data_IF_921444115580
#
_entry.id   IF_921444115580
#
_cell.length_a   1.000
_cell.length_b   1.000
_cell.length_c   1.000
_cell.angle_alpha   90.00
_cell.angle_beta   90.00
_cell.angle_gamma   90.00
#
_symmetry.space_group_name_H-M   'P 1'
#
loop_
_entity.id
_entity.type
_entity.pdbx_description
1 polymer ?
#
# COMPACT_ATOMS: atom_id res chain seq x y z
N UNK A 1 -2.45 3.18 33.45
CA UNK A 1 -3.63 2.38 33.91
C UNK A 1 -5.42 3.04 33.95
N UNK A 2 -6.12 2.38 32.64
CA UNK A 2 -7.44 2.30 32.86
C UNK A 2 -7.98 1.85 31.29
N UNK A 3 -7.74 0.59 30.48
CA UNK A 3 -8.47 0.51 29.38
C UNK A 3 -10.23 0.54 29.38
N UNK A 4 -11.06 0.89 28.77
CA UNK A 4 -12.55 0.58 28.62
C UNK A 4 -12.76 0.82 27.47
N UNK A 5 -12.74 -0.21 27.32
CA UNK A 5 -13.29 -1.71 25.82
C UNK A 5 -14.95 -1.63 26.35
N UNK A 6 -15.81 -1.11 25.76
CA UNK A 6 -17.14 -1.72 26.03
C UNK A 6 -17.85 -1.55 24.71
N UNK A 7 -18.23 -2.37 24.01
CA UNK A 7 -19.18 -2.40 22.62
C UNK A 7 -20.59 -2.94 23.25
N UNK A 8 -21.52 -2.00 23.52
CA UNK A 8 -23.05 -2.11 22.81
C UNK A 8 -23.90 -0.51 22.77
N UNK A 9 -24.34 -0.49 21.34
CA UNK A 9 -25.67 -0.27 21.19
C UNK A 9 -27.02 0.82 21.97
N UNK A 10 -27.12 1.57 21.80
CA UNK A 10 -28.59 2.47 22.04
C UNK A 10 -28.08 3.19 23.21
N UNK A 11 -27.69 4.54 22.78
CA UNK A 11 -27.27 6.00 23.73
C UNK A 11 -28.30 6.62 23.14
N UNK A 12 -29.16 7.30 23.80
CA UNK A 12 -29.89 8.48 23.48
C UNK A 12 -29.21 9.60 23.27
N UNK A 13 -29.47 10.23 22.35
CA UNK A 13 -29.01 11.94 21.53
C UNK A 13 -28.87 12.90 22.16
N UNK A 14 -27.49 13.70 21.88
CA UNK A 14 -27.53 15.04 22.01
C UNK A 14 -26.58 15.57 23.49
N UNK A 15 -25.91 14.94 24.25
CA UNK A 15 -24.99 15.15 24.81
C UNK A 15 -23.15 14.72 25.00
N UNK A 16 -23.34 13.60 24.63
CA UNK A 16 -21.86 13.09 23.91
C UNK A 16 -21.30 13.16 22.43
N UNK A 17 -21.73 14.37 21.87
CA UNK A 17 -21.77 14.27 20.44
C UNK A 17 -20.97 15.28 20.17
N UNK A 18 -20.80 16.16 21.28
CA UNK A 18 -19.94 17.91 21.16
C UNK A 18 -18.69 17.74 20.72
N UNK A 19 -17.39 16.71 20.91
CA UNK A 19 -16.29 17.44 21.11
C UNK A 19 -15.37 16.25 20.68
N UNK A 20 -15.90 16.00 19.67
CA UNK A 20 -14.88 15.21 18.83
C UNK A 20 -14.57 15.57 17.16
N UNK A 21 -13.95 15.83 16.44
CA UNK A 21 -13.11 16.31 15.19
C UNK A 21 -12.99 14.66 14.71
N UNK A 22 -12.59 15.47 13.19
CA UNK A 22 -12.34 14.44 11.93
C UNK A 22 -10.71 14.40 12.06
N UNK A 23 -10.04 13.89 12.10
CA UNK A 23 -8.64 13.55 11.38
C UNK A 23 -8.44 12.73 9.92
N UNK A 24 -8.00 13.45 9.18
CA UNK A 24 -7.37 12.37 7.69
C UNK A 24 -5.66 12.41 7.92
N UNK A 25 -5.24 11.24 8.00
CA UNK A 25 -4.04 11.01 7.50
C UNK A 25 -3.54 9.48 7.09
N UNK A 26 -2.64 9.30 6.53
CA UNK A 26 -2.62 7.53 6.47
C UNK A 26 -2.75 7.11 5.16
N UNK A 27 -3.21 5.68 4.23
CA UNK A 27 -2.91 5.39 3.30
C UNK A 27 -4.32 5.21 2.48
N UNK A 28 -5.89 5.72 3.44
CA UNK A 28 -6.90 5.03 3.00
C UNK A 28 -7.82 6.00 2.88
N UNK A 29 -7.42 7.54 3.50
CA UNK A 29 -8.59 8.78 3.47
C UNK A 29 -9.37 8.43 4.48
N UNK A 30 -9.24 7.26 5.46
CA UNK A 30 -10.37 6.93 6.35
C UNK A 30 -10.19 7.91 7.43
N UNK A 31 -11.31 8.44 8.25
CA UNK A 31 -11.44 9.19 8.88
C UNK A 31 -11.17 8.46 10.44
N UNK A 32 -9.97 9.20 11.21
CA UNK A 32 -9.72 8.96 12.36
C UNK A 32 -10.09 9.73 13.46
N UNK A 33 -10.95 9.51 14.29
CA UNK A 33 -11.84 10.56 15.16
C UNK A 33 -10.30 10.81 16.85
N UNK A 34 -11.02 12.06 17.08
CA UNK A 34 -9.68 12.67 17.86
C UNK A 34 -10.56 13.46 19.03
N UNK A 35 -10.24 13.67 20.17
CA UNK A 35 -11.29 14.60 21.09
C UNK A 35 -10.55 15.55 21.72
N UNK A 36 -11.38 17.10 21.51
CA UNK A 36 -11.53 18.32 21.05
C UNK A 36 -10.74 18.70 23.05
N UNK A 37 -11.26 17.97 23.61
CA UNK A 37 -11.21 18.32 25.11
C UNK A 37 -9.74 18.18 26.09
N UNK A 38 -8.87 17.92 25.39
CA UNK A 38 -7.98 18.07 25.67
C UNK A 38 -7.02 19.35 26.20
N UNK A 39 -5.85 19.58 25.89
CA UNK A 39 -5.13 20.74 25.78
C UNK A 39 -4.29 20.22 24.16
N UNK A 40 -4.06 21.50 23.45
CA UNK A 40 -3.94 21.80 22.28
C UNK A 40 -2.40 20.66 22.75
N UNK A 41 -1.49 20.80 23.04
CA UNK A 41 -0.03 20.24 23.79
C UNK A 41 -0.45 18.38 24.00
N UNK A 42 -1.09 18.18 24.49
CA UNK A 42 -1.44 16.49 24.60
C UNK A 42 -2.22 16.14 23.11
N UNK A 43 -2.71 17.09 22.36
CA UNK A 43 -3.61 16.69 21.73
C UNK A 43 -2.56 16.55 20.42
N UNK A 44 -1.61 17.23 20.11
CA UNK A 44 -1.24 17.63 18.82
C UNK A 44 0.51 16.16 19.22
N UNK A 45 0.36 16.05 20.39
CA UNK A 45 1.33 14.91 20.95
C UNK A 45 0.99 14.00 20.51
N UNK A 46 -0.56 13.62 21.36
CA UNK A 46 -1.04 12.20 20.64
C UNK A 46 -1.38 11.88 19.46
N UNK A 47 -1.66 13.38 18.78
CA UNK A 47 -2.11 12.87 16.77
C UNK A 47 -0.59 12.63 16.27
N UNK A 48 0.61 13.41 16.51
CA UNK A 48 1.97 12.88 16.13
C UNK A 48 2.14 11.27 16.72
N UNK A 49 2.39 10.87 17.38
CA UNK A 49 2.68 9.81 17.89
C UNK A 49 1.57 8.34 17.41
N UNK A 50 0.38 8.56 17.45
CA UNK A 50 -0.33 8.05 16.83
C UNK A 50 -0.58 7.63 15.38
N UNK A 51 -0.15 9.08 14.15
CA UNK A 51 0.31 9.17 12.80
C UNK A 51 1.23 8.75 12.75
N UNK A 52 2.41 8.79 13.06
CA UNK A 52 3.56 8.53 13.02
C UNK A 52 3.55 6.69 12.54
N UNK A 53 3.22 6.04 14.24
CA UNK A 53 2.87 4.80 13.96
C UNK A 53 2.24 4.11 13.41
N UNK A 54 0.34 4.44 13.44
CA UNK A 54 -0.17 3.71 12.09
C UNK A 54 0.04 3.99 10.82
N UNK A 55 0.72 5.15 10.29
CA UNK A 55 0.95 5.39 8.85
C UNK A 55 2.46 4.22 8.56
N UNK A 56 3.42 4.42 9.65
CA UNK A 56 4.66 3.33 9.40
C UNK A 56 4.07 2.17 9.55
N UNK A 57 3.19 1.35 10.10
CA UNK A 57 3.01 -0.02 10.30
C UNK A 57 1.88 -0.49 9.00
N UNK A 58 1.08 0.32 8.45
CA UNK A 58 0.48 0.72 7.30
C UNK A 58 1.41 0.89 6.10
N UNK A 59 2.40 1.53 5.95
CA UNK A 59 3.33 1.53 4.71
C UNK A 59 4.43 -0.07 4.55
N UNK A 60 4.61 -0.66 5.96
CA UNK A 60 5.47 -1.53 5.90
C UNK A 60 4.43 -2.83 6.09
N UNK A 61 3.67 -2.18 6.29
CA UNK A 61 2.31 -3.59 5.84
C UNK A 61 2.19 -3.81 4.05
N UNK A 62 2.09 -2.79 3.63
CA UNK A 62 2.19 -2.66 2.06
C UNK A 62 3.31 -3.22 1.23
N UNK A 63 4.89 -2.77 1.99
CA UNK A 63 5.97 -3.18 1.80
C UNK A 63 5.86 -4.57 1.43
N UNK A 64 5.32 -4.82 2.88
CA UNK A 64 5.71 -6.99 2.23
C UNK A 64 4.77 -7.41 1.93
N UNK A 65 3.67 -6.64 1.75
CA UNK A 65 2.71 -7.55 0.39
C UNK A 65 2.93 -7.40 -0.95
N UNK A 66 3.61 -6.08 -1.58
CA UNK A 66 4.36 -5.72 -2.37
C UNK A 66 5.23 -6.96 -2.95
N UNK A 67 6.11 -7.18 -2.08
CA UNK A 67 7.61 -7.98 -1.80
C UNK A 67 6.92 -9.39 -1.98
N UNK A 68 5.61 -9.64 -1.34
CA UNK A 68 5.54 -10.96 -1.60
C UNK A 68 4.30 -11.48 -2.59
N UNK A 69 3.92 -10.32 -3.57
CA UNK A 69 3.60 -10.45 -4.68
C UNK A 69 4.26 -10.33 -5.85
N UNK A 70 5.46 -9.79 -5.45
CA UNK A 70 6.89 -9.60 -6.53
C UNK A 70 7.02 -10.94 -6.41
N UNK A 71 7.68 -11.84 -5.19
CA UNK A 71 7.98 -12.96 -4.97
C UNK A 71 6.91 -13.86 -6.02
N UNK A 72 5.68 -13.94 -5.60
CA UNK A 72 4.59 -14.75 -6.57
C UNK A 72 5.02 -14.83 -8.19
N UNK A 73 5.22 -13.16 -8.13
CA UNK A 73 4.95 -13.14 -10.10
C UNK A 73 6.29 -13.67 -10.60
N UNK A 74 7.56 -14.19 -9.80
CA UNK A 74 9.08 -14.45 -10.42
C UNK A 74 8.49 -15.91 -10.78
N UNK A 75 8.22 -16.32 -9.41
CA UNK A 75 7.81 -17.89 -9.45
C UNK A 75 6.74 -18.37 -10.70
N UNK A 76 5.65 -16.89 -11.13
CA UNK A 76 5.34 -17.75 -12.07
C UNK A 76 5.86 -17.46 -13.42
N UNK A 77 6.61 -16.57 -13.40
CA UNK A 77 7.34 -16.18 -14.66
C UNK A 77 8.22 -17.37 -15.14
N UNK A 78 9.23 -17.88 -13.99
CA UNK A 78 9.76 -19.10 -14.14
C UNK A 78 9.48 -20.04 -14.90
N UNK A 79 8.25 -20.42 -14.07
CA UNK A 79 7.33 -21.59 -14.56
C UNK A 79 7.04 -21.56 -15.78
N UNK A 80 6.29 -20.19 -16.68
CA UNK A 80 6.05 -20.03 -17.67
C UNK A 80 7.09 -20.27 -18.87
N UNK A 81 8.16 -19.90 -18.55
CA UNK A 81 9.02 -19.58 -18.92
C UNK A 81 10.53 -21.06 -19.43
N UNK A 82 10.21 -21.75 -18.15
CA UNK A 82 10.17 -23.54 -18.83
C UNK A 82 9.27 -24.16 -19.01
N UNK A 83 7.70 -23.95 -19.45
CA UNK A 83 6.82 -24.35 -20.17
C UNK A 83 7.01 -23.98 -21.62
N UNK A 84 7.15 -22.47 -21.97
CA UNK A 84 8.06 -22.27 -23.06
C UNK A 84 8.47 -22.80 -23.77
N UNK A 85 9.74 -23.24 -23.01
CA UNK A 85 10.94 -24.06 -23.46
C UNK A 85 11.06 -25.07 -23.21
N UNK A 86 10.27 -25.88 -22.53
CA UNK A 86 9.76 -27.19 -23.19
C UNK A 86 8.66 -27.38 -24.21
N UNK A 87 8.18 -26.54 -24.63
CA UNK A 87 7.08 -26.73 -26.11
C UNK A 87 8.07 -26.17 -27.40
N UNK A 88 9.34 -25.37 -27.18
CA UNK A 88 10.22 -24.77 -27.76
C UNK A 88 11.07 -26.27 -28.10
N UNK A 89 10.88 -27.15 -27.04
CA UNK A 89 12.15 -28.23 -27.31
C UNK A 89 11.62 -29.39 -28.28
N UNK A 90 10.28 -29.16 -27.63
CA UNK A 90 9.49 -30.76 -28.51
C UNK A 90 9.44 -30.05 -29.88
N UNK A 91 9.24 -28.81 -30.32
CA UNK A 91 9.19 -28.15 -31.80
C UNK A 91 10.38 -28.34 -32.53
N UNK A 92 11.63 -29.34 -32.14
CA UNK A 92 12.72 -28.72 -32.62
C UNK A 92 13.16 -30.17 -33.25
N UNK A 93 12.93 -29.91 -34.72
CA UNK A 93 13.52 -31.16 -35.54
C UNK A 93 14.64 -31.80 -34.91
N UNK A 94 14.48 -32.92 -34.73
CA UNK A 94 15.77 -33.68 -34.06
C UNK A 94 15.22 -34.17 -32.29
N UNK A 95 14.25 -34.03 -32.32
CA UNK A 95 14.13 -34.35 -30.33
C UNK A 95 13.62 -35.71 -30.24
N UNK A 96 12.96 -36.45 -31.11
CA UNK A 96 12.70 -37.46 -31.38
C UNK A 96 13.33 -38.60 -31.55
N UNK A 97 14.17 -39.32 -31.16
CA UNK A 97 14.93 -40.70 -31.68
C UNK A 97 13.58 -41.68 -31.24
N UNK A 98 13.27 -42.22 -32.27
CA UNK A 98 11.44 -43.18 -32.85
C UNK A 98 10.43 -42.35 -32.88
N UNK A 99 9.44 -42.61 -33.74
CA UNK A 99 8.48 -42.21 -34.56
C UNK A 99 8.54 -40.40 -34.55
N UNK A 100 9.33 -40.21 -36.18
CA UNK A 100 8.61 -39.47 -37.15
C UNK A 100 7.60 -39.57 -38.07
N UNK A 101 6.37 -40.17 -37.35
CA UNK A 101 5.16 -40.04 -37.99
C UNK A 101 3.93 -38.42 -38.10
N UNK A 102 4.76 -37.70 -39.17
CA UNK A 102 3.40 -36.35 -39.64
C UNK A 102 2.60 -35.94 -38.59
N UNK A 103 3.32 -35.03 -37.17
CA UNK A 103 2.91 -33.97 -36.68
C UNK A 103 1.95 -33.22 -37.81
N UNK A 104 0.79 -33.30 -37.55
CA UNK A 104 -0.31 -32.43 -38.50
C UNK A 104 -0.28 -31.13 -38.25
N UNK A 105 -0.50 -30.49 -39.45
CA UNK A 105 -0.15 -28.93 -39.53
C UNK A 105 -0.88 -28.32 -38.54
N UNK A 106 -1.81 -28.73 -38.34
CA UNK A 106 -3.03 -28.09 -37.21
C UNK A 106 -2.08 -28.30 -35.86
N UNK A 107 -1.32 -29.50 -35.46
CA UNK A 107 -1.10 -29.84 -34.36
C UNK A 107 0.33 -29.04 -34.06
N UNK A 108 1.02 -28.21 -34.79
CA UNK A 108 2.31 -27.30 -35.24
C UNK A 108 1.98 -25.99 -35.50
N UNK A 109 0.58 -25.59 -35.35
CA UNK A 109 0.01 -24.48 -35.82
C UNK A 109 -0.62 -23.93 -34.11
N UNK A 110 -1.34 -25.14 -33.49
CA UNK A 110 -1.65 -24.88 -31.77
C UNK A 110 -0.34 -25.12 -30.80
N UNK A 111 0.51 -25.87 -31.42
CA UNK A 111 1.93 -25.42 -30.17
C UNK A 111 2.11 -23.88 -30.72
N UNK A 112 2.18 -23.47 -32.41
CA UNK A 112 2.46 -22.46 -31.96
C UNK A 112 1.62 -21.16 -31.41
N UNK A 113 0.35 -21.50 -31.51
CA UNK A 113 -0.62 -20.34 -30.62
C UNK A 113 -0.33 -20.31 -29.36
N UNK A 114 0.02 -21.73 -28.80
CA UNK A 114 0.35 -21.42 -26.94
C UNK A 114 1.67 -21.09 -26.83
N UNK A 115 2.75 -21.04 -27.36
CA UNK A 115 3.84 -20.32 -27.67
C UNK A 115 3.89 -18.54 -27.44
N UNK A 116 3.07 -17.96 -28.29
CA UNK A 116 2.45 -17.09 -28.37
C UNK A 116 1.77 -16.41 -26.94
N UNK A 117 0.54 -17.52 -26.52
CA UNK A 117 -0.10 -16.93 -25.70
C UNK A 117 0.65 -16.96 -24.33
N UNK A 118 1.60 -18.17 -24.28
CA UNK A 118 2.68 -18.30 -22.86
C UNK A 118 3.29 -16.57 -23.33
N UNK A 119 4.27 -16.06 -24.50
CA UNK A 119 4.60 -14.73 -24.35
C UNK A 119 3.95 -13.53 -23.98
N UNK A 120 3.23 -13.47 -24.45
CA UNK A 120 1.89 -12.48 -24.33
C UNK A 120 1.71 -12.75 -23.12
N UNK A 121 1.53 -13.60 -21.65
CA UNK A 121 1.54 -13.75 -20.50
C UNK A 121 2.71 -13.43 -19.89
N UNK A 122 3.85 -13.40 -20.43
CA UNK A 122 5.03 -13.53 -19.86
C UNK A 122 5.20 -11.76 -19.61
N UNK A 123 4.97 -11.12 -21.05
CA UNK A 123 5.02 -9.34 -20.97
C UNK A 123 3.93 -8.88 -19.73
N UNK A 124 2.90 -9.94 -19.72
CA UNK A 124 2.09 -8.78 -18.66
C UNK A 124 2.29 -9.34 -17.12
N UNK A 125 2.93 -10.73 -16.86
CA UNK A 125 3.53 -10.91 -15.87
C UNK A 125 4.98 -9.82 -15.68
N UNK A 126 6.16 -9.29 -16.40
CA UNK A 126 6.93 -8.40 -16.29
C UNK A 126 6.32 -6.78 -15.73
N UNK A 127 5.33 -6.58 -16.38
CA UNK A 127 4.60 -5.16 -16.34
C UNK A 127 3.96 -4.96 -14.57
N UNK A 128 3.12 -6.72 -14.51
CA UNK A 128 2.77 -6.43 -13.04
C UNK A 128 3.86 -6.52 -12.40
N UNK A 129 4.89 -7.20 -12.26
CA UNK A 129 6.30 -6.63 -11.62
C UNK A 129 7.11 -5.30 -11.54
N UNK A 130 6.70 -4.73 -12.56
CA UNK A 130 7.42 -2.95 -12.62
C UNK A 130 6.65 -2.58 -11.91
N UNK A 131 5.06 -2.58 -11.93
CA UNK A 131 4.50 -1.62 -11.18
C UNK A 131 4.48 -1.81 -9.77
N UNK A 132 4.66 -3.32 -9.42
CA UNK A 132 5.16 -3.46 -7.91
C UNK A 132 6.25 -2.64 -7.36
N UNK A 133 7.17 -2.95 -8.57
CA UNK A 133 8.28 -2.14 -7.79
C UNK A 133 8.48 -0.92 -7.68
N UNK A 134 7.57 -0.50 -8.79
CA UNK A 134 7.52 1.23 -8.44
C UNK A 134 6.74 1.75 -7.58
N UNK A 135 5.85 0.23 -6.84
CA UNK A 135 5.18 1.04 -5.63
C UNK A 135 5.42 0.63 -4.62
N UNK A 136 6.98 -0.31 -4.24
CA UNK A 136 7.92 -0.47 -3.37
C UNK A 136 8.80 0.67 -3.54
N UNK A 137 8.99 1.64 -4.28
CA UNK A 137 9.60 2.55 -4.07
C UNK A 137 9.31 3.65 -4.12
N UNK A 138 7.70 4.22 -3.86
CA UNK A 138 7.03 5.26 -3.64
C UNK A 138 6.61 4.61 -1.66
N UNK A 139 6.37 3.45 -1.76
CA UNK A 139 6.10 3.19 -0.07
C UNK A 139 7.64 3.32 0.62
N UNK A 140 9.36 3.11 0.19
CA UNK A 140 10.26 3.91 0.61
C UNK A 140 10.36 5.05 0.68
N UNK A 141 10.23 5.27 -0.25
CA UNK A 141 10.04 7.32 0.06
C UNK A 141 9.04 8.01 1.15
N UNK A 142 8.20 7.21 1.37
CA UNK A 142 7.14 7.81 2.05
C UNK A 142 7.53 7.67 3.76
N UNK A 143 8.37 5.98 3.70
CA UNK A 143 8.69 5.68 4.58
C UNK A 143 10.12 6.28 5.15
N UNK A 144 11.08 7.22 4.39
CA UNK A 144 12.13 8.12 4.22
C UNK A 144 11.32 9.45 4.80
N UNK A 145 10.71 10.51 4.58
CA UNK A 145 9.63 11.33 4.71
C UNK A 145 9.28 11.16 5.95
N UNK A 146 8.79 10.25 6.51
CA UNK A 146 7.79 9.94 7.58
C UNK A 146 9.04 10.47 8.83
N UNK A 147 9.81 9.39 8.64
CA UNK A 147 11.11 9.53 9.51
C UNK A 147 11.65 10.88 9.47
N UNK A 148 11.63 11.57 8.19
CA UNK A 148 12.32 12.71 8.23
C UNK A 148 11.00 14.25 8.98
N UNK A 149 10.07 13.42 9.48
CA UNK A 149 8.81 14.50 10.29
C UNK A 149 9.30 14.58 11.70
N UNK A 150 9.75 16.15 12.32
CA UNK A 150 9.75 16.29 13.73
C UNK A 150 8.89 17.22 14.43
N UNK A 151 8.07 17.39 13.45
CA UNK A 151 6.46 17.99 14.37
C UNK A 151 5.11 17.94 13.31
N UNK A 152 4.13 17.83 14.39
CA UNK A 152 2.66 17.80 13.33
C UNK A 152 2.45 18.85 13.89
N UNK A 153 1.31 19.17 12.82
CA UNK A 153 0.16 20.36 12.72
C UNK A 153 -0.63 20.01 12.55
N UNK A 154 -2.17 20.45 12.52
CA UNK A 154 -3.81 19.97 12.07
C UNK A 154 -3.84 21.47 11.32
N UNK A 155 -3.77 20.83 10.18
CA UNK A 155 -4.98 21.87 8.82
C UNK A 155 -5.92 21.72 8.70
N UNK A 156 -6.90 22.57 8.07
CA UNK A 156 -8.42 22.34 7.73
C UNK A 156 -8.04 21.92 5.89
N UNK A 157 -9.50 21.92 5.20
CA UNK A 157 -9.59 21.24 4.24
C UNK A 157 -8.89 22.06 3.09
N UNK A 158 -8.98 23.49 3.68
CA UNK A 158 -8.55 24.68 2.60
C UNK A 158 -6.81 24.41 2.06
N UNK A 159 -6.24 23.79 3.93
CA UNK A 159 -4.60 24.34 3.88
C UNK A 159 -4.25 25.10 5.06
N UNK A 160 -5.19 26.00 5.49
CA UNK A 160 -5.22 27.03 6.73
C UNK A 160 -4.74 25.62 7.77
N UNK A 161 -3.34 26.01 8.14
CA UNK A 161 -2.76 25.53 9.81
C UNK A 161 -3.51 26.03 10.78
N UNK A 162 -3.76 25.02 11.64
CA UNK A 162 -4.49 25.63 13.15
C UNK A 162 -3.53 26.28 13.54
N UNK A 163 -3.46 27.37 14.00
CA UNK A 163 -2.42 27.81 15.70
C UNK A 163 -2.77 27.05 16.59
N UNK A 164 -2.76 26.07 16.88
CA UNK A 164 -2.47 25.24 17.86
C UNK A 164 -1.36 25.02 18.87
N UNK A 165 -0.05 25.74 18.32
CA UNK A 165 1.27 25.56 18.99
C UNK A 165 0.97 26.51 20.16
N UNK A 166 1.94 26.19 21.23
CA UNK A 166 2.58 26.90 22.32
C UNK A 166 1.49 26.89 23.47
N UNK A 167 0.40 26.76 23.57
CA UNK A 167 -0.67 26.90 24.85
C UNK A 167 -1.12 25.95 25.52
N UNK A 168 -0.36 25.64 26.33
CA UNK A 168 -0.51 23.63 26.74
C UNK A 168 -1.94 24.11 28.01
N UNK A 169 -2.38 25.58 28.55
CA UNK A 169 -3.54 25.69 28.83
C UNK A 169 -4.94 25.80 28.26
N UNK A 170 -4.28 25.78 26.77
CA UNK A 170 -6.07 25.92 26.16
C UNK A 170 -6.49 25.04 25.91
N UNK A 171 -7.87 24.38 25.39
CA UNK A 171 -8.66 23.44 25.29
C UNK A 171 -8.56 23.12 23.51
N UNK A 172 -8.31 22.60 22.91
CA UNK A 172 -8.20 22.10 21.39
C UNK A 172 -9.55 22.62 21.14
N UNK A 173 -10.72 22.44 21.36
CA UNK A 173 -12.63 22.95 20.97
C UNK A 173 -12.13 24.41 20.80
N UNK A 174 -11.22 25.24 21.65
CA UNK A 174 -11.69 26.69 21.06
C UNK A 174 -11.10 26.79 19.91
N UNK A 175 -10.48 26.19 19.36
CA UNK A 175 -9.34 26.10 18.08
C UNK A 175 -9.99 25.16 16.07
N UNK A 176 -10.47 24.42 16.58
CA UNK A 176 -10.82 22.98 15.89
C UNK A 176 -12.36 23.49 15.88
N UNK A 177 -12.93 24.10 14.73
CA UNK A 177 -14.57 23.89 14.69
C UNK A 177 -15.34 22.66 14.81
N UNK A 178 -16.00 22.00 15.53
CA UNK A 178 -16.66 21.15 15.73
C UNK A 178 -17.57 20.86 14.60
N UNK A 179 -17.18 19.24 14.70
CA UNK A 179 -17.61 18.65 13.26
C UNK A 179 -16.82 19.03 12.28
N UNK A 180 -15.96 19.84 12.24
CA UNK A 180 -15.01 19.96 11.03
C UNK A 180 -13.37 18.23 10.77
N UNK A 181 -13.66 18.48 9.02
CA UNK A 181 -12.48 17.10 8.92
C UNK A 181 -11.07 18.25 8.74
N UNK A 182 -10.09 17.72 9.46
CA UNK A 182 -8.75 18.46 9.41
C UNK A 182 -7.79 17.12 8.49
N UNK A 183 -6.50 17.79 8.58
CA UNK A 183 -5.40 16.60 7.71
C UNK A 183 -4.29 17.19 8.56
N UNK A 184 -3.52 15.97 8.99
CA UNK A 184 -2.26 16.07 9.64
C UNK A 184 -1.31 16.35 8.84
N UNK A 185 -0.43 17.39 9.07
CA UNK A 185 0.62 17.53 8.32
C UNK A 185 1.90 17.78 8.91
N UNK A 186 3.22 17.40 8.34
CA UNK A 186 4.39 16.92 8.67
C UNK A 186 5.26 18.04 8.68
N UNK A 187 5.97 18.20 9.85
CA UNK A 187 7.26 19.32 9.70
C UNK A 187 8.87 18.60 9.34
N UNK A 188 9.33 18.55 8.01
CA UNK A 188 10.53 17.82 8.26
C UNK A 188 11.61 18.60 8.80
N UNK A 189 12.65 17.80 9.92
CA UNK A 189 13.76 18.19 10.27
C UNK A 189 14.10 19.30 9.55
N UNK A 190 14.68 20.07 10.16
CA UNK A 190 15.42 20.95 8.59
C UNK A 190 17.00 20.25 8.71
N UNK A 191 17.63 20.32 7.60
CA UNK A 191 18.97 19.58 7.18
C UNK A 191 19.48 20.59 8.55
N UNK A 192 20.38 20.02 8.81
CA UNK A 192 22.03 20.34 9.67
C UNK A 192 22.79 21.35 8.43
N UNK A 193 22.37 22.42 8.56
CA UNK A 193 23.03 23.39 7.54
C UNK A 193 24.79 23.55 8.39
N UNK A 194 25.90 22.73 8.01
CA UNK A 194 27.31 23.00 8.92
C UNK A 194 27.55 24.09 8.73
N UNK A 195 27.34 25.27 8.15
CA UNK A 195 27.90 26.38 8.02
C UNK A 195 27.35 28.23 7.53
N UNK A 196 25.65 28.08 7.83
CA UNK A 196 24.97 29.34 8.30
C UNK A 196 24.37 30.29 9.19
N UNK A 197 24.85 31.17 9.36
CA UNK A 197 24.65 31.79 10.54
C UNK A 197 22.86 32.05 10.41
N UNK A 198 21.69 32.19 9.13
CA UNK A 198 20.80 32.53 9.28
C UNK A 198 20.17 31.43 10.15
N UNK A 199 18.72 31.58 10.61
CA UNK A 199 17.74 30.59 11.28
C UNK A 199 17.56 29.46 9.97
N UNK A 200 17.45 28.23 10.31
CA UNK A 200 17.16 27.22 9.32
C UNK A 200 15.51 27.43 8.61
N UNK A 201 15.23 27.94 7.26
CA UNK A 201 14.29 27.90 6.63
C UNK A 201 13.45 26.92 6.83
N UNK A 202 12.35 27.39 7.54
CA UNK A 202 11.37 26.64 8.21
C UNK A 202 10.41 25.52 6.77
N UNK A 203 11.22 24.18 7.03
CA UNK A 203 10.59 23.30 5.86
C UNK A 203 9.29 23.45 5.53
N UNK A 204 8.92 23.10 4.35
CA UNK A 204 7.26 23.65 3.66
C UNK A 204 6.56 22.40 4.57
N UNK A 205 4.97 22.35 4.73
CA UNK A 205 4.48 21.34 5.67
C UNK A 205 4.20 20.38 4.85
N UNK A 206 4.38 19.29 5.17
CA UNK A 206 4.18 18.16 4.27
C UNK A 206 2.86 17.20 4.76
N UNK A 207 1.72 16.73 3.94
CA UNK A 207 0.77 16.21 3.88
C UNK A 207 0.94 14.87 4.81
N UNK A 208 0.75 14.35 5.63
CA UNK A 208 0.79 12.77 6.10
C UNK A 208 -0.19 11.85 5.48
N UNK A 209 -0.68 12.38 4.06
CA UNK A 209 -2.62 11.67 3.83
C UNK A 209 -1.30 11.12 2.33
N UNK A 210 -0.65 10.19 2.24
CA UNK A 210 0.10 9.06 1.30
C UNK A 210 -0.98 8.39 -0.07
N UNK A 211 -1.28 8.13 -0.90
CA UNK A 211 -1.64 7.77 -2.32
C UNK A 211 -0.77 6.96 -3.27
N UNK A 212 -0.78 5.38 -2.71
CA UNK A 212 -0.05 4.68 -3.61
C UNK A 212 -1.20 4.65 -4.80
N UNK A 213 -0.27 4.13 -5.54
CA UNK A 213 -1.03 3.35 -6.95
C UNK A 213 -1.50 2.25 -6.46
N UNK A 214 -2.88 1.65 -6.75
CA UNK A 214 -3.24 0.44 -7.14
C UNK A 214 -2.76 -0.63 -7.97
N UNK A 215 -1.96 -1.63 -7.65
CA UNK A 215 -1.60 -2.24 -8.82
C UNK A 215 -2.65 -3.23 -9.64
N UNK A 216 -3.51 -2.48 -10.66
CA UNK A 216 -4.12 -3.76 -11.23
C UNK A 216 -3.95 -5.20 -12.13
N UNK A 217 -4.34 -6.28 -11.28
CA UNK A 217 -4.17 -7.45 -12.16
C UNK A 217 -4.36 -7.39 -13.43
N UNK A 218 -3.57 -8.02 -15.10
CA UNK A 218 -3.95 -8.23 -15.92
C UNK A 218 -5.23 -9.22 -16.05
N UNK A 219 -5.97 -9.34 -16.86
CA UNK A 219 -7.56 -10.47 -16.76
C UNK A 219 -6.67 -11.90 -17.25
N UNK A 220 -5.33 -11.63 -17.70
CA UNK A 220 -4.96 -12.66 -18.55
C UNK A 220 -3.76 -13.62 -17.36
N UNK A 221 -3.25 -12.64 -16.20
CA UNK A 221 -2.91 -13.46 -14.80
C UNK A 221 -3.97 -13.60 -14.55
N UNK A 222 -5.26 -13.09 -14.16
CA UNK A 222 -6.40 -13.44 -13.04
C UNK A 222 -6.70 -14.61 -13.58
N UNK A 223 -7.28 -15.49 -15.16
CA UNK A 223 -7.55 -16.13 -15.16
C UNK A 223 -6.19 -17.60 -15.76
N UNK A 224 -5.54 -17.17 -15.62
CA UNK A 224 -4.32 -18.69 -15.36
C UNK A 224 -4.21 -18.60 -13.71
N UNK A 225 -4.20 -17.87 -12.95
CA UNK A 225 -3.99 -18.24 -11.54
C UNK A 225 -5.37 -18.73 -10.84
N UNK A 226 -6.53 -18.63 -11.86
CA UNK A 226 -7.47 -19.63 -11.50
C UNK A 226 -7.58 -20.82 -12.24
N UNK A 227 -6.74 -21.08 -13.12
CA UNK A 227 -6.68 -22.58 -14.25
C UNK A 227 -6.00 -23.15 -12.84
N UNK A 228 -4.39 -22.59 -12.18
CA UNK A 228 -3.79 -23.12 -11.73
C UNK A 228 -4.30 -23.81 -10.23
N UNK A 229 -5.52 -22.59 -9.76
CA UNK A 229 -6.28 -22.99 -8.38
C UNK A 229 -6.95 -24.39 -8.72
N UNK A 230 -7.45 -24.39 -9.69
CA UNK A 230 -8.43 -25.53 -9.98
C UNK A 230 -7.82 -27.05 -10.46
N UNK A 231 -6.53 -27.00 -11.12
CA UNK A 231 -5.92 -27.79 -10.92
C UNK A 231 -5.31 -28.73 -9.70
N UNK A 232 -5.19 -27.51 -8.34
CA UNK A 232 -4.35 -28.30 -7.27
C UNK A 232 -5.94 -28.70 -6.60
N UNK A 233 -6.93 -28.49 -6.53
CA UNK A 233 -8.14 -29.72 -6.11
C UNK A 233 -8.49 -30.79 -6.21
N UNK A 234 -8.00 -31.42 -7.40
CA UNK A 234 -8.49 -32.99 -8.13
C UNK A 234 -7.21 -34.24 -7.48
N UNK A 235 -6.01 -33.72 -6.35
CA UNK A 235 -5.96 -34.72 -6.21
C UNK A 235 -6.60 -35.76 -4.66
N UNK A 236 -7.40 -35.88 -4.83
CA UNK A 236 -8.03 -37.07 -3.31
C UNK A 236 -7.11 -38.06 -3.63
N UNK A 237 -5.58 -38.65 -3.35
CA UNK A 237 -5.64 -39.92 -2.24
C UNK A 237 -6.38 -40.66 -2.52
N UNK A 238 -7.26 -41.40 -2.89
CA UNK A 238 -7.86 -42.71 -2.57
C UNK A 238 -6.45 -43.90 -1.72
N UNK A 239 -7.09 -43.81 -0.01
CA UNK A 239 -6.01 -45.13 0.01
C UNK A 239 -6.78 -46.37 0.10
N UNK A 240 -6.01 -46.69 -0.22
CA UNK A 240 -5.55 -48.58 -0.25
C UNK A 240 -5.87 -48.95 1.01
#
# INVERSE_FOLDING_TARGET
FLFFFASRSHFGSSVLQAMFFECLYGLDNKPKYFSANCSCAVLLDHVAERAQREVKEALERRKVASQKAVSALLRTHAAQEHARKRLQDANRPGSSASTAEKASAEEQQEKEAQIQKISQLMDALQEEQRQHEEVKQQVDEHIQLLSSIAKVVLALEDSTVLPLEERPSRKAAEWIPLRSTVQVMGYPKPAPTEDDPDPPVASEPVSMLFTLAEVERSELVTELLGELSKTKGGATRTPR
#
